data_IF_988339520369
#
_entry.id   IF_988339520369
#
_cell.length_a   1.000
_cell.length_b   1.000
_cell.length_c   1.000
_cell.angle_alpha   90.00
_cell.angle_beta   90.00
_cell.angle_gamma   90.00
#
_symmetry.space_group_name_H-M   'P 1'
#
loop_
_entity.id
_entity.type
_entity.pdbx_description
1 polymer ?
#
# COMPACT_ATOMS: atom_id res chain seq x y z
N UNK A 1 15.07 7.04 0.67
CA UNK A 1 14.17 5.71 1.35
C UNK A 1 13.94 4.79 0.70
N UNK A 2 12.72 5.12 -0.53
CA UNK A 2 12.95 3.75 -1.58
C UNK A 2 14.19 3.32 -2.53
N UNK A 3 15.08 3.85 -2.53
CA UNK A 3 16.10 3.78 -3.71
C UNK A 3 17.01 2.70 -3.30
N UNK A 4 16.94 1.75 -2.33
CA UNK A 4 17.19 0.53 -0.95
C UNK A 4 16.67 -0.57 -1.64
N UNK A 5 15.55 -0.46 -2.20
CA UNK A 5 14.54 -1.78 -2.64
C UNK A 5 15.11 -1.87 -4.50
N UNK A 6 15.03 -3.55 -3.96
CA UNK A 6 15.12 -3.91 -5.34
C UNK A 6 13.32 -4.17 -5.73
N UNK A 7 13.17 -3.59 -6.79
CA UNK A 7 11.83 -4.20 -7.31
C UNK A 7 11.90 -5.12 -8.95
N UNK A 8 11.50 -6.46 -8.39
CA UNK A 8 11.24 -7.43 -9.10
C UNK A 8 9.88 -7.50 -9.83
N UNK A 9 9.99 -8.24 -10.96
CA UNK A 9 8.55 -7.70 -11.51
C UNK A 9 7.12 -8.33 -10.39
N UNK A 10 7.25 -9.11 -10.15
CA UNK A 10 6.61 -9.82 -8.78
C UNK A 10 7.03 -9.69 -7.34
N UNK A 11 6.06 -8.56 -6.90
CA UNK A 11 6.57 -7.79 -5.38
C UNK A 11 5.11 -7.64 -4.73
N UNK A 12 5.35 -8.14 -3.54
CA UNK A 12 3.89 -7.66 -2.60
C UNK A 12 4.30 -7.31 -1.70
N UNK A 13 3.79 -5.33 -1.60
CA UNK A 13 4.16 -4.49 -0.44
C UNK A 13 3.30 -4.07 0.64
N UNK A 14 3.09 -3.96 1.67
CA UNK A 14 2.73 -3.54 2.82
C UNK A 14 2.90 -2.33 2.91
N UNK A 15 2.30 -1.67 3.39
CA UNK A 15 2.47 -0.11 3.84
C UNK A 15 1.55 0.42 4.51
N UNK A 16 2.42 0.62 5.92
CA UNK A 16 1.50 0.65 7.23
C UNK A 16 2.04 2.10 7.58
N UNK A 17 0.90 2.58 7.88
CA UNK A 17 0.70 4.33 8.02
C UNK A 17 0.91 4.92 6.81
N UNK A 18 0.08 4.60 5.61
CA UNK A 18 -0.22 5.45 4.60
C UNK A 18 -0.14 7.07 4.98
N UNK A 19 -1.11 7.63 5.60
CA UNK A 19 -1.14 8.56 5.35
C UNK A 19 -1.89 9.04 4.26
N UNK A 20 -1.93 10.44 3.52
CA UNK A 20 -2.39 10.56 2.37
C UNK A 20 -1.14 10.52 1.13
N UNK A 21 -0.99 9.63 1.21
CA UNK A 21 0.06 8.44 0.37
C UNK A 21 0.91 9.13 -0.04
N UNK A 22 1.86 10.07 0.10
CA UNK A 22 2.96 10.57 -0.65
C UNK A 22 3.65 9.35 -0.97
N UNK A 23 4.07 8.41 -0.36
CA UNK A 23 4.99 7.00 -0.13
C UNK A 23 4.05 6.47 -0.96
N UNK A 24 3.24 5.90 -0.68
CA UNK A 24 2.30 5.18 -1.81
C UNK A 24 2.69 5.78 -3.29
N UNK A 25 2.20 6.59 -3.55
CA UNK A 25 2.74 6.86 -4.93
C UNK A 25 4.39 7.14 -5.67
N UNK A 26 5.22 7.06 -4.98
CA UNK A 26 6.47 6.54 -4.91
C UNK A 26 6.86 5.18 -4.87
N UNK A 27 6.21 4.54 -4.01
CA UNK A 27 6.29 2.95 -4.72
C UNK A 27 5.63 2.46 -5.65
N UNK A 28 4.49 2.77 -6.13
CA UNK A 28 3.59 2.81 -7.02
C UNK A 28 4.09 3.44 -8.13
N UNK A 29 5.18 3.98 -8.62
CA UNK A 29 5.75 4.81 -9.54
C UNK A 29 7.35 3.89 -9.74
N UNK A 30 7.70 2.96 -9.14
CA UNK A 30 8.85 1.82 -9.19
C UNK A 30 8.34 0.38 -9.53
N UNK A 31 6.81 0.07 -9.07
CA UNK A 31 6.72 -0.98 -9.17
C UNK A 31 6.36 -1.86 -10.38
N UNK A 32 6.80 -2.69 -10.92
CA UNK A 32 5.69 -3.34 -11.73
C UNK A 32 4.32 -3.82 -12.23
N UNK A 33 4.27 -3.84 -13.81
CA UNK A 33 2.38 -4.03 -13.57
C UNK A 33 1.78 -5.14 -12.73
N UNK A 34 2.57 -6.25 -12.17
CA UNK A 34 2.52 -7.83 -12.21
C UNK A 34 2.96 -7.38 -10.37
N UNK A 35 2.86 -6.68 -10.06
CA UNK A 35 2.83 -6.08 -8.28
C UNK A 35 2.03 -5.51 -8.03
N UNK A 36 2.04 -5.80 -6.34
CA UNK A 36 0.45 -5.73 -5.79
C UNK A 36 1.34 -4.85 -4.59
N UNK A 37 0.16 -3.57 -4.08
CA UNK A 37 0.19 -2.99 -2.70
C UNK A 37 -0.76 -2.77 -1.81
N UNK A 38 -0.54 -3.12 -0.78
CA UNK A 38 -1.60 -2.81 0.34
C UNK A 38 -1.32 -1.83 1.08
N UNK A 39 -2.52 -1.02 0.77
CA UNK A 39 -1.54 0.26 2.39
C UNK A 39 -2.47 -0.01 3.35
N UNK A 40 -2.10 -0.23 4.91
CA UNK A 40 -2.47 0.28 5.96
C UNK A 40 -2.77 1.40 6.34
N UNK A 41 -4.15 1.98 6.77
CA UNK A 41 -3.69 3.57 8.01
C UNK A 41 -5.54 3.50 8.50
N UNK A 42 -5.19 3.79 9.94
CA UNK A 42 -5.94 4.14 10.97
C UNK A 42 -6.97 5.11 10.58
N UNK A 43 -7.14 5.83 9.95
CA UNK A 43 -7.94 6.81 9.63
C UNK A 43 -8.89 6.84 8.14
N UNK A 44 -10.12 6.47 8.48
CA UNK A 44 -11.19 6.44 7.43
C UNK A 44 -11.38 6.89 6.46
N UNK A 45 -10.75 8.29 6.13
CA UNK A 45 -10.55 9.67 5.95
C UNK A 45 -9.58 10.02 4.66
N UNK A 46 -8.38 9.17 5.61
CA UNK A 46 -6.94 8.75 4.48
C UNK A 46 -7.36 7.93 3.98
N UNK A 47 -7.68 6.86 4.36
CA UNK A 47 -8.20 5.72 3.67
C UNK A 47 -8.85 5.63 2.36
N UNK A 48 -9.89 6.44 2.46
CA UNK A 48 -10.92 6.84 1.37
C UNK A 48 -10.04 7.76 0.37
N UNK A 49 -9.16 8.70 0.89
CA UNK A 49 -8.10 9.27 -0.33
C UNK A 49 -7.22 8.27 -1.15
N UNK A 50 -6.90 7.31 -0.36
CA UNK A 50 -5.78 6.77 -0.79
C UNK A 50 -6.52 5.59 -1.95
N UNK A 51 -7.87 4.86 -1.26
CA UNK A 51 -8.93 4.18 -2.38
C UNK A 51 -9.13 5.39 -3.73
N UNK A 52 -9.41 6.47 -3.45
CA UNK A 52 -9.42 7.06 -4.69
C UNK A 52 -8.17 7.51 -5.87
N UNK A 53 -6.74 6.90 -5.75
CA UNK A 53 -5.86 6.45 -6.14
C UNK A 53 -5.96 5.72 -7.62
N UNK A 54 -6.85 5.01 -7.64
CA UNK A 54 -7.62 4.24 -9.25
C UNK A 54 -6.54 3.58 -10.07
N UNK A 55 -5.20 3.16 -9.41
CA UNK A 55 -4.30 2.02 -9.76
C UNK A 55 -4.41 0.53 -9.54
N UNK A 56 -4.68 -0.32 -10.59
CA UNK A 56 -4.55 -1.76 -10.61
C UNK A 56 -3.48 -2.50 -10.00
N UNK A 57 -2.47 -1.63 -9.49
CA UNK A 57 -1.58 -2.55 -8.59
C UNK A 57 -1.79 -1.85 -6.93
N UNK A 58 -2.63 -0.95 -7.09
CA UNK A 58 -2.73 -0.56 -5.43
C UNK A 58 -4.55 -1.29 -5.26
N UNK A 59 -3.90 -2.45 -4.33
CA UNK A 59 -5.29 -3.44 -3.95
C UNK A 59 -6.29 -2.17 -3.42
N UNK A 60 -5.76 -1.26 -2.40
CA UNK A 60 -6.81 -0.88 -1.79
C UNK A 60 -6.16 -0.27 -0.48
N UNK A 61 -6.62 1.15 0.65
CA UNK A 61 -6.34 1.21 1.59
C UNK A 61 -7.04 0.63 2.64
N UNK A 62 -6.76 -0.12 3.36
CA UNK A 62 -7.06 -0.76 4.21
C UNK A 62 -7.31 -0.14 5.88
N UNK A 63 -8.57 -0.45 6.84
CA UNK A 63 -8.49 0.57 7.74
C UNK A 63 -7.68 -0.62 8.85
N UNK A 64 -6.69 -0.31 9.13
CA UNK A 64 -5.86 -1.01 10.62
C UNK A 64 -6.72 -0.75 11.33
N UNK A 65 -7.42 -1.92 11.65
CA UNK A 65 -8.44 -2.92 12.85
C UNK A 65 -7.26 -3.45 13.97
N UNK A 66 -5.73 -3.69 13.75
CA UNK A 66 -5.33 -4.28 14.46
C UNK A 66 -4.69 -5.56 13.69
N UNK A 67 -3.77 -6.82 13.82
CA UNK A 67 -3.68 -7.45 13.78
C UNK A 67 -4.59 -8.48 14.31
N UNK A 68 -5.53 -9.02 13.07
CA UNK A 68 -6.50 -10.39 13.75
C UNK A 68 -5.30 -11.64 14.24
N UNK A 69 -6.00 -12.00 15.48
CA UNK A 69 -5.20 -13.08 15.96
C UNK A 69 -4.93 -13.87 15.08
N UNK A 70 -4.26 -14.44 14.36
CA UNK A 70 -3.28 -15.66 13.74
C UNK A 70 -4.56 -17.16 14.27
N UNK A 71 -5.11 -16.91 13.44
CA UNK A 71 -5.92 -18.52 13.38
C UNK A 71 -4.64 -19.80 13.29
N UNK A 72 -3.80 -20.10 14.23
CA UNK A 72 -3.55 -21.31 14.12
C UNK A 72 -4.29 -22.75 13.92
#
# INVERSE_FOLDING_TARGET
>A
MIASVEWPEKLRIAELGAGDGVLTRQILAQMSPDATLDAFEISSTLADKLNALNDPRHDGAHLFSGIPERRI
#
